data_IF_626038801567
#
_entry.id   IF_626038801567
#
_cell.length_a   1.000
_cell.length_b   1.000
_cell.length_c   1.000
_cell.angle_alpha   90.00
_cell.angle_beta   90.00
_cell.angle_gamma   90.00
#
_symmetry.space_group_name_H-M   'P 1'
#
loop_
_entity.id
_entity.type
_entity.pdbx_description
1 polymer ?
#
# COMPACT_ATOMS: atom_id res chain seq x y z
N UNK A 1 33.63 34.47 10.75
CA UNK A 1 33.10 33.35 9.96
C UNK A 1 32.17 32.64 9.74
N UNK A 2 32.11 32.51 9.83
CA UNK A 2 30.85 32.04 9.32
C UNK A 2 30.45 30.64 9.84
N UNK A 3 29.51 30.86 9.74
CA UNK A 3 29.49 29.72 9.91
C UNK A 3 28.54 28.88 9.20
N UNK A 4 28.66 28.19 9.07
CA UNK A 4 27.85 27.61 8.53
C UNK A 4 26.59 27.22 8.77
N UNK A 5 26.01 26.92 8.81
CA UNK A 5 25.21 26.60 9.15
C UNK A 5 24.69 25.49 8.15
N UNK A 6 25.28 24.88 8.78
CA UNK A 6 24.48 23.68 8.00
C UNK A 6 23.67 23.40 8.26
N UNK A 7 23.28 23.02 8.12
CA UNK A 7 21.80 22.90 7.77
C UNK A 7 21.37 21.57 8.03
N UNK A 8 21.07 21.12 8.01
CA UNK A 8 20.78 20.00 8.20
C UNK A 8 19.74 19.43 8.37
N UNK A 9 19.25 18.74 7.72
CA UNK A 9 18.30 17.98 7.49
C UNK A 9 18.32 16.95 7.82
N UNK A 10 18.11 16.77 7.89
CA UNK A 10 17.42 15.62 8.87
C UNK A 10 16.66 15.05 8.15
N UNK A 11 16.66 14.36 7.31
CA UNK A 11 15.78 13.86 6.91
C UNK A 11 15.10 12.74 7.57
N UNK A 12 14.20 13.50 8.03
CA UNK A 12 12.99 13.14 8.64
C UNK A 12 12.85 11.72 8.42
N UNK A 13 12.70 11.47 8.52
CA UNK A 13 12.03 10.44 8.25
C UNK A 13 10.68 10.22 8.34
N UNK A 14 10.87 9.29 7.76
CA UNK A 14 9.92 8.80 7.37
C UNK A 14 8.66 9.07 8.74
N UNK A 15 8.13 9.29 8.89
CA UNK A 15 7.09 9.09 9.70
C UNK A 15 5.84 8.96 9.40
N UNK A 16 4.64 8.80 9.75
CA UNK A 16 3.71 8.78 9.61
C UNK A 16 3.50 9.63 8.64
N UNK A 17 3.80 10.69 8.06
CA UNK A 17 3.56 11.53 7.12
C UNK A 17 3.74 10.46 5.75
N UNK A 18 4.24 9.59 5.96
CA UNK A 18 4.61 8.94 4.68
C UNK A 18 3.50 8.37 4.47
N UNK A 19 2.45 7.89 5.05
CA UNK A 19 1.12 7.13 4.58
C UNK A 19 0.40 8.43 3.75
N UNK A 20 0.00 9.37 4.44
CA UNK A 20 -0.29 10.39 2.55
C UNK A 20 0.40 10.35 1.61
N UNK A 21 1.94 10.52 1.86
CA UNK A 21 2.32 11.13 0.97
C UNK A 21 2.81 9.78 -0.16
N UNK A 22 3.37 8.51 -0.10
CA UNK A 22 3.05 7.50 -0.51
C UNK A 22 1.08 7.49 -1.20
N UNK A 23 0.27 7.07 -0.42
CA UNK A 23 -0.76 6.89 -1.04
C UNK A 23 -0.89 7.70 -2.67
N UNK A 24 -0.63 9.40 -1.91
CA UNK A 24 -0.59 10.73 -3.59
C UNK A 24 0.06 9.92 -4.68
N UNK A 25 1.56 9.19 -4.10
CA UNK A 25 2.58 8.83 -5.13
C UNK A 25 2.03 7.57 -6.06
N UNK A 26 1.03 6.59 -5.26
CA UNK A 26 0.25 5.67 -5.92
C UNK A 26 -0.65 5.99 -6.63
N UNK A 27 -1.34 6.91 -6.41
CA UNK A 27 -2.19 7.34 -7.18
C UNK A 27 -1.87 7.75 -8.10
N UNK A 28 -0.76 8.87 -8.20
CA UNK A 28 -0.30 9.11 -9.84
C UNK A 28 0.17 8.15 -10.11
N UNK A 29 1.14 7.21 -10.27
CA UNK A 29 1.67 5.94 -11.11
C UNK A 29 0.18 5.26 -11.45
N UNK A 30 -0.84 5.25 -10.64
CA UNK A 30 -1.87 4.03 -11.41
C UNK A 30 -2.67 4.61 -12.18
N UNK A 31 -2.60 6.45 -12.55
CA UNK A 31 -3.04 6.91 -13.25
C UNK A 31 -2.61 7.31 -14.37
N UNK A 32 -1.73 6.83 -14.71
CA UNK A 32 -0.84 6.60 -16.05
C UNK A 32 -0.93 5.19 -16.87
N UNK A 33 -1.13 4.63 -17.96
CA UNK A 33 -1.82 3.56 -18.71
C UNK A 33 -0.59 2.35 -18.01
N UNK A 34 0.56 2.70 -17.71
CA UNK A 34 1.19 1.42 -17.45
C UNK A 34 0.38 0.89 -16.23
N UNK A 35 0.81 2.49 -15.24
CA UNK A 35 -0.04 1.53 -13.79
C UNK A 35 -1.28 0.94 -13.93
N UNK A 36 -2.23 1.51 -14.64
CA UNK A 36 -3.77 1.21 -14.70
C UNK A 36 -3.65 -0.37 -15.18
N UNK A 37 -2.62 -0.42 -16.35
CA UNK A 37 -2.62 -1.98 -16.29
C UNK A 37 -1.67 -3.06 -15.70
N UNK A 38 -0.98 -2.29 -15.06
CA UNK A 38 -0.16 -3.10 -13.57
C UNK A 38 -1.21 -3.53 -12.50
N UNK A 39 -2.52 -2.43 -12.15
CA UNK A 39 -3.86 -2.99 -11.21
C UNK A 39 -4.38 -3.81 -12.25
N UNK A 40 -4.58 -3.83 -12.94
CA UNK A 40 -5.25 -4.84 -13.74
C UNK A 40 -4.64 -6.36 -13.29
N UNK A 41 -3.25 -6.02 -13.41
CA UNK A 41 -2.53 -7.57 -13.62
C UNK A 41 -2.23 -8.22 -12.14
N UNK A 42 -2.27 -6.91 -11.05
CA UNK A 42 -2.15 -7.62 -9.93
C UNK A 42 -3.09 -8.06 -9.09
N UNK A 43 -4.41 -7.50 -9.70
CA UNK A 43 -6.11 -7.31 -9.12
C UNK A 43 -6.29 -8.68 -8.72
N UNK A 44 -6.26 -10.34 -9.22
CA UNK A 44 -6.20 -11.17 -9.02
C UNK A 44 -5.71 -11.88 -7.50
N UNK A 45 -4.97 -11.24 -6.79
CA UNK A 45 -4.29 -11.50 -6.03
C UNK A 45 -5.22 -10.78 -4.82
N UNK A 46 -6.03 -10.19 -4.84
CA UNK A 46 -6.45 -9.26 -3.87
C UNK A 46 -7.69 -9.88 -3.10
N UNK A 47 -8.56 -10.41 -3.98
CA UNK A 47 -10.00 -11.44 -3.44
C UNK A 47 -9.44 -12.30 -2.73
N UNK A 48 -8.69 -12.98 -2.88
CA UNK A 48 -8.07 -14.58 -1.80
C UNK A 48 -7.41 -13.77 -0.65
N UNK A 49 -6.48 -12.70 -0.81
CA UNK A 49 -6.17 -11.97 0.53
C UNK A 49 -7.31 -11.59 1.06
N UNK A 50 -8.25 -11.29 0.67
CA UNK A 50 -9.13 -10.81 1.65
C UNK A 50 -10.50 -11.39 2.00
N UNK A 51 -10.69 -13.08 1.27
CA UNK A 51 -11.27 -13.69 1.63
C UNK A 51 -10.75 -14.44 2.77
N UNK A 52 -9.54 -14.62 2.66
CA UNK A 52 -8.98 -15.60 4.34
C UNK A 52 -9.59 -14.49 5.77
N UNK A 53 -9.92 -13.22 5.41
CA UNK A 53 -9.45 -12.38 6.51
C UNK A 53 -10.92 -12.16 6.80
N UNK A 54 -11.95 -12.57 6.29
CA UNK A 54 -13.46 -11.79 6.60
C UNK A 54 -14.60 -13.84 6.60
N UNK A 55 -14.34 -13.82 7.76
CA UNK A 55 -15.36 -14.92 8.00
C UNK A 55 -16.67 -15.28 7.11
N UNK A 56 -17.26 -15.97 6.97
CA UNK A 56 -18.58 -16.38 6.60
C UNK A 56 -19.29 -15.55 7.53
N UNK A 57 -20.73 -15.18 7.06
CA UNK A 57 -21.58 -14.92 7.93
C UNK A 57 -21.03 -13.30 9.35
N UNK A 58 -19.79 -12.90 9.27
CA UNK A 58 -19.26 -12.30 10.01
C UNK A 58 -20.21 -11.10 9.89
N UNK A 59 -20.74 -10.41 10.55
CA UNK A 59 -21.38 -9.63 10.72
C UNK A 59 -21.34 -7.66 12.00
N UNK A 60 -19.30 -8.40 12.01
CA UNK A 60 -19.28 -7.28 13.43
C UNK A 60 -18.94 -5.62 12.94
N UNK A 61 -19.90 -4.68 13.35
CA UNK A 61 -19.73 -4.07 12.79
C UNK A 61 -17.94 -2.97 12.57
N UNK A 62 -17.59 -3.58 13.92
CA UNK A 62 -15.39 -3.15 13.60
C UNK A 62 -15.14 -3.25 12.72
N UNK A 63 -15.56 -4.45 11.78
CA UNK A 63 -15.35 -4.99 11.03
C UNK A 63 -15.14 -4.12 9.22
N UNK A 64 -16.73 -3.47 9.45
CA UNK A 64 -17.05 -2.59 8.24
C UNK A 64 -16.41 -1.54 7.62
N UNK A 65 -16.45 -0.94 6.86
CA UNK A 65 -16.34 0.01 6.18
C UNK A 65 -14.74 0.35 5.47
N UNK A 66 -14.04 1.58 5.00
CA UNK A 66 -13.10 1.31 4.14
C UNK A 66 -11.91 1.36 4.91
N UNK A 67 -10.39 0.99 4.37
CA UNK A 67 -9.01 0.99 4.47
C UNK A 67 -8.50 1.19 3.57
N UNK A 68 -7.38 1.82 3.50
CA UNK A 68 -6.23 1.60 2.53
C UNK A 68 -4.98 1.25 2.66
N UNK A 69 -4.54 0.14 1.85
CA UNK A 69 -3.67 -0.41 2.14
C UNK A 69 -2.31 0.71 1.20
N UNK A 70 -1.23 0.70 1.50
CA UNK A 70 0.12 1.27 0.84
C UNK A 70 0.78 0.48 0.86
N UNK A 71 1.86 -0.01 -0.25
CA UNK A 71 3.12 -0.64 0.00
C UNK A 71 4.12 -0.33 -1.75
N UNK A 72 5.32 -0.87 -0.96
CA UNK A 72 6.35 -0.78 -2.26
C UNK A 72 6.44 -2.17 -2.22
N UNK A 73 6.54 -2.17 -3.82
CA UNK A 73 6.78 -3.33 -4.84
C UNK A 73 8.07 -3.25 -5.53
N UNK A 74 8.79 -4.56 -4.76
CA UNK A 74 10.04 -4.67 -4.78
C UNK A 74 10.03 -4.94 -6.58
N UNK A 75 11.43 -4.96 -7.05
CA UNK A 75 11.61 -5.59 -8.26
C UNK A 75 11.35 -7.14 -8.25
N UNK A 76 11.56 -8.24 -7.65
CA UNK A 76 10.75 -8.59 -7.70
C UNK A 76 9.99 -9.48 -6.93
N UNK A 77 8.53 -8.72 -6.99
CA UNK A 77 7.29 -8.82 -7.00
C UNK A 77 6.95 -8.67 -5.11
N UNK A 78 7.77 -8.93 -3.63
CA UNK A 78 7.64 -8.81 -2.83
C UNK A 78 7.19 -7.75 -2.36
N UNK A 79 6.24 -6.98 -1.44
CA UNK A 79 5.94 -6.10 -0.86
C UNK A 79 6.85 -5.73 0.31
N UNK A 80 7.02 -4.57 0.30
CA UNK A 80 7.79 -3.70 1.40
C UNK A 80 7.27 -2.72 1.62
N UNK A 81 7.43 -2.87 3.19
CA UNK A 81 6.97 -1.32 4.03
C UNK A 81 5.43 -1.16 3.76
N UNK A 82 4.68 -2.09 3.90
CA UNK A 82 3.42 -2.01 3.84
C UNK A 82 2.82 -1.23 5.12
N UNK A 83 1.51 -0.63 5.04
CA UNK A 83 0.86 0.34 5.80
C UNK A 83 -0.30 0.22 5.27
N UNK A 84 -1.37 0.56 6.47
CA UNK A 84 -2.67 0.15 6.51
C UNK A 84 -3.45 1.22 7.30
N UNK A 85 -4.26 2.00 6.84
CA UNK A 85 -5.27 2.97 7.50
C UNK A 85 -6.94 2.77 7.54
N UNK A 86 -7.53 2.93 8.30
CA UNK A 86 -7.06 2.36 9.78
C UNK A 86 -6.76 1.09 10.01
N UNK A 87 -6.06 0.93 11.30
CA UNK A 87 -5.56 -0.18 11.61
C UNK A 87 -6.47 -1.53 11.94
N UNK A 88 -7.59 -1.39 11.81
CA UNK A 88 -8.62 -2.20 12.05
C UNK A 88 -8.05 -3.52 11.80
N UNK A 89 -8.82 -4.94 12.36
CA UNK A 89 -8.50 -6.25 12.28
C UNK A 89 -8.34 -6.60 10.84
N UNK A 90 -9.55 -6.29 10.59
CA UNK A 90 -9.57 -7.26 8.68
C UNK A 90 -8.58 -6.55 8.04
N UNK A 91 -8.27 -5.17 8.43
CA UNK A 91 -7.57 -4.30 7.48
C UNK A 91 -5.73 -5.12 7.80
N UNK A 92 -5.51 -5.01 9.12
CA UNK A 92 -4.31 -5.93 9.40
C UNK A 92 -4.21 -7.28 8.81
N UNK A 93 -5.41 -8.21 9.10
CA UNK A 93 -5.22 -9.02 8.53
C UNK A 93 -5.17 -9.38 6.54
N UNK A 94 -5.71 -7.91 6.19
CA UNK A 94 -5.84 -7.80 4.76
C UNK A 94 -4.17 -7.74 4.30
N UNK A 95 -3.39 -6.93 4.75
CA UNK A 95 -1.97 -6.26 4.57
C UNK A 95 -1.43 -7.46 4.76
N UNK A 96 -1.38 -8.17 6.27
CA UNK A 96 -0.45 -9.84 5.90
C UNK A 96 -0.56 -10.55 5.47
N UNK A 97 -2.22 -10.77 4.57
CA UNK A 97 -2.14 -12.09 3.62
C UNK A 97 -1.76 -11.54 2.54
N UNK A 98 -2.16 -10.14 1.75
CA UNK A 98 -0.66 -9.32 0.99
C UNK A 98 0.47 -9.66 0.75
N UNK A 99 1.22 -9.19 1.87
CA UNK A 99 2.43 -9.65 2.08
C UNK A 99 3.33 -10.95 1.35
N UNK A 100 2.51 -11.99 2.29
CA UNK A 100 2.94 -13.42 1.32
C UNK A 100 2.78 -13.50 -0.26
N UNK A 101 2.07 -12.28 -0.69
CA UNK A 101 1.83 -12.53 -2.10
C UNK A 101 3.26 -12.15 -3.55
N UNK A 102 2.80 -12.98 -4.36
CA UNK A 102 4.11 -12.77 -5.12
C UNK A 102 3.10 -11.40 -6.39
N UNK A 103 3.63 -10.32 -6.39
CA UNK A 103 3.20 -9.41 -7.38
C UNK A 103 3.69 -9.55 -8.46
N UNK A 104 3.05 -9.01 -9.93
CA UNK A 104 3.64 -9.22 -11.09
C UNK A 104 4.57 -8.46 -10.77
N UNK A 105 6.11 -8.07 -12.15
CA UNK A 105 6.98 -7.15 -11.79
C UNK A 105 6.69 -5.59 -12.09
N UNK A 106 6.64 -4.94 -11.23
CA UNK A 106 6.06 -3.78 -11.62
C UNK A 106 7.02 -2.88 -12.52
N UNK A 107 6.23 -1.77 -13.17
CA UNK A 107 6.80 -1.21 -14.07
C UNK A 107 8.04 -0.21 -13.22
N UNK A 108 8.97 0.34 -14.33
CA UNK A 108 10.08 1.20 -13.76
C UNK A 108 9.38 2.36 -13.01
N UNK A 109 9.99 3.06 -12.19
CA UNK A 109 9.84 3.94 -11.81
C UNK A 109 10.66 4.95 -11.77
N UNK A 110 11.78 4.91 -12.13
CA UNK A 110 13.12 6.37 -12.01
C UNK A 110 14.17 5.85 -11.01
N UNK A 111 14.33 4.17 -11.44
CA UNK A 111 15.25 3.93 -9.93
C UNK A 111 14.33 3.94 -8.55
N UNK A 112 13.25 4.55 -8.18
CA UNK A 112 12.75 4.24 -7.00
C UNK A 112 11.62 3.24 -7.18
N UNK A 113 11.59 2.62 -5.92
CA UNK A 113 10.35 1.79 -6.05
C UNK A 113 9.15 2.08 -6.39
N UNK A 114 8.31 0.90 -7.05
CA UNK A 114 6.63 1.49 -7.37
C UNK A 114 5.95 0.91 -5.96
N UNK A 115 5.02 2.19 -5.72
CA UNK A 115 4.12 2.37 -4.96
C UNK A 115 3.23 1.64 -5.10
N UNK A 116 2.08 1.06 -4.60
CA UNK A 116 0.55 0.86 -4.71
C UNK A 116 -0.43 1.43 -3.91
N UNK A 117 -1.48 1.38 -3.86
CA UNK A 117 -2.39 1.73 -3.01
C UNK A 117 -3.80 0.64 -3.66
N UNK A 118 -4.21 0.07 -2.65
CA UNK A 118 -5.42 -0.40 -2.59
C UNK A 118 -6.48 -0.10 -1.77
N UNK A 119 -7.78 -0.10 -1.79
CA UNK A 119 -8.76 0.80 -1.21
C UNK A 119 -9.49 -0.27 -1.59
N UNK A 120 -10.09 -0.81 -0.04
CA UNK A 120 -10.94 -1.96 0.04
C UNK A 120 -12.57 -1.23 0.98
N UNK A 121 -13.27 -2.12 0.92
CA UNK A 121 -14.76 -1.43 1.43
C UNK A 121 -15.38 -2.42 2.03
N UNK A 122 -15.37 -2.95 3.14
CA UNK A 122 -16.43 -4.03 3.53
C UNK A 122 -17.96 -3.52 4.17
N UNK A 123 -18.50 -4.53 3.13
CA UNK A 123 -20.02 -3.91 3.53
C UNK A 123 -20.86 -5.36 3.74
N UNK A 124 -21.78 -5.09 4.44
CA UNK A 124 -22.63 -6.15 5.30
C UNK A 124 -23.23 -6.97 4.05
#
# INVERSE_FOLDING_TARGET
>A
MFLLAMAFFAPTLAGPADFEARRAEAQRLEASPEGAAYVREYSYLVTPAMRGCVPPGSADPTNLGTFTVVADILGNGQLYAVDVKPKTRIATCFSAQLSHATFPTPPANGGKNYVVVIDMSITP
#
